data_IF_083410630785
#
_entry.id   IF_083410630785
#
_cell.length_a   1.000
_cell.length_b   1.000
_cell.length_c   1.000
_cell.angle_alpha   90.00
_cell.angle_beta   90.00
_cell.angle_gamma   90.00
#
_symmetry.space_group_name_H-M   'P 1'
#
loop_
_entity.id
_entity.type
_entity.pdbx_description
1 polymer ?
#
# COMPACT_ATOMS: atom_id res chain seq x y z
N UNK A 1 -9.81 -47.85 -45.34
CA UNK A 1 -8.39 -48.10 -44.06
C UNK A 1 -9.19 -48.87 -42.96
N UNK A 2 -9.12 -49.62 -42.58
CA UNK A 2 -9.52 -49.90 -40.51
C UNK A 2 -8.43 -50.84 -40.71
N UNK A 3 -7.97 -50.57 -39.34
CA UNK A 3 -6.96 -51.79 -38.75
C UNK A 3 -6.62 -50.86 -37.39
N UNK A 4 -6.27 -51.05 -36.51
CA UNK A 4 -6.06 -52.26 -35.88
C UNK A 4 -6.22 -51.98 -34.18
N UNK A 5 -6.79 -53.28 -33.58
CA UNK A 5 -7.10 -53.52 -32.23
C UNK A 5 -6.15 -53.77 -31.22
N UNK A 6 -6.36 -53.49 -29.78
CA UNK A 6 -5.50 -54.66 -28.89
C UNK A 6 -5.20 -53.73 -27.52
N UNK A 7 -5.67 -53.88 -26.81
CA UNK A 7 -5.82 -54.24 -25.41
C UNK A 7 -4.97 -54.82 -24.67
N UNK A 8 -5.26 -53.69 -23.08
CA UNK A 8 -5.02 -53.77 -21.92
C UNK A 8 -3.68 -54.32 -21.57
N UNK A 9 -3.02 -53.34 -20.51
CA UNK A 9 -2.83 -54.24 -19.34
C UNK A 9 -2.85 -53.55 -18.02
N UNK A 10 -3.47 -53.48 -16.77
CA UNK A 10 -3.41 -53.43 -15.63
C UNK A 10 -2.07 -53.41 -14.93
N UNK A 11 -1.03 -52.62 -14.15
CA UNK A 11 -0.37 -52.64 -13.49
C UNK A 11 -0.22 -52.28 -11.75
N UNK A 12 -1.26 -53.02 -11.05
CA UNK A 12 -1.11 -53.18 -10.33
C UNK A 12 0.05 -53.38 -9.10
N UNK A 13 1.62 -53.00 -8.26
CA UNK A 13 2.79 -53.38 -7.91
C UNK A 13 2.36 -52.65 -6.52
N UNK A 14 2.00 -53.34 -5.68
CA UNK A 14 2.34 -53.52 -4.12
C UNK A 14 3.93 -53.43 -4.59
N UNK A 15 4.38 -52.86 -2.99
CA UNK A 15 5.87 -53.03 -2.30
C UNK A 15 5.37 -53.02 -1.28
N UNK A 16 5.20 -53.91 -0.29
CA UNK A 16 5.54 -53.80 1.22
C UNK A 16 6.84 -53.88 1.36
N UNK A 17 7.39 -52.76 1.81
CA UNK A 17 8.90 -53.17 2.47
C UNK A 17 8.58 -52.98 4.45
N UNK A 18 8.86 -54.11 4.86
CA UNK A 18 8.79 -54.47 6.58
C UNK A 18 9.67 -53.35 7.47
N UNK A 19 9.49 -52.98 7.81
CA UNK A 19 10.38 -52.69 9.66
C UNK A 19 11.46 -52.87 9.25
N UNK A 20 12.38 -52.15 9.84
CA UNK A 20 13.86 -51.98 10.33
C UNK A 20 13.59 -51.27 11.82
N UNK A 21 13.67 -51.71 12.99
CA UNK A 21 13.94 -51.87 14.32
C UNK A 21 14.96 -51.12 14.77
N UNK A 22 14.67 -50.64 16.07
CA UNK A 22 16.02 -49.65 17.40
C UNK A 22 16.67 -48.90 16.38
N UNK A 23 17.07 -47.94 17.82
CA UNK A 23 16.65 -47.12 18.80
C UNK A 23 16.79 -45.70 18.74
N UNK A 24 16.77 -45.06 19.93
CA UNK A 24 16.60 -43.77 20.81
C UNK A 24 17.10 -42.64 20.17
N UNK A 25 16.09 -41.39 20.33
CA UNK A 25 16.44 -40.28 20.84
C UNK A 25 17.14 -39.35 20.00
N UNK A 26 16.10 -38.14 19.73
CA UNK A 26 15.74 -37.33 20.09
C UNK A 26 15.17 -35.71 19.67
N UNK A 27 13.59 -35.91 20.51
CA UNK A 27 12.99 -34.72 20.03
C UNK A 27 13.66 -33.34 19.94
N UNK A 28 13.11 -32.66 18.76
CA UNK A 28 13.83 -31.59 18.15
C UNK A 28 13.14 -30.59 17.41
N UNK A 29 12.50 -30.65 17.72
CA UNK A 29 11.21 -28.94 17.30
C UNK A 29 11.59 -28.44 15.75
N UNK A 30 10.22 -28.87 15.59
CA UNK A 30 10.01 -27.82 14.44
C UNK A 30 10.49 -26.65 13.92
N UNK A 31 10.58 -26.27 13.05
CA UNK A 31 10.90 -24.93 12.80
C UNK A 31 10.61 -24.44 11.45
N UNK A 32 9.53 -24.79 11.14
CA UNK A 32 9.78 -24.24 9.40
C UNK A 32 7.55 -23.47 10.02
N UNK A 33 8.55 -22.31 10.81
CA UNK A 33 7.12 -21.24 10.50
C UNK A 33 7.75 -19.82 10.67
N UNK A 34 8.41 -19.23 9.46
CA UNK A 34 9.03 -18.01 9.28
C UNK A 34 8.60 -17.62 8.34
N UNK A 35 8.36 -17.76 7.20
CA UNK A 35 8.00 -17.11 5.91
C UNK A 35 6.44 -16.79 6.07
N UNK A 36 5.20 -17.43 6.58
CA UNK A 36 4.17 -16.73 6.37
C UNK A 36 3.79 -15.49 7.72
N UNK A 37 4.68 -15.40 8.51
CA UNK A 37 4.54 -13.88 9.63
C UNK A 37 5.11 -13.10 8.69
N UNK A 38 5.89 -13.01 8.02
CA UNK A 38 6.74 -11.57 6.86
C UNK A 38 5.55 -11.18 6.23
N UNK A 39 4.54 -11.64 5.68
CA UNK A 39 3.90 -11.39 4.54
C UNK A 39 2.54 -10.82 5.43
N UNK A 40 2.79 -11.10 6.65
CA UNK A 40 1.10 -10.68 7.26
C UNK A 40 1.61 -9.41 7.78
N UNK A 41 2.70 -9.03 9.01
CA UNK A 41 3.44 -8.07 8.82
C UNK A 41 3.45 -6.60 7.95
N UNK A 42 3.92 -7.45 7.17
CA UNK A 42 4.22 -6.45 5.66
C UNK A 42 2.96 -5.63 5.16
N UNK A 43 1.53 -6.59 5.21
CA UNK A 43 0.72 -6.47 5.15
C UNK A 43 -0.52 -5.35 5.63
N UNK A 44 -0.11 -5.46 7.28
CA UNK A 44 -0.09 -5.01 8.32
C UNK A 44 0.56 -3.29 8.77
N UNK A 45 1.91 -2.99 8.35
CA UNK A 45 2.91 -1.87 8.19
C UNK A 45 2.04 -1.14 6.80
N UNK A 46 1.55 -1.76 5.53
CA UNK A 46 1.05 -1.09 4.26
C UNK A 46 -0.10 -0.60 4.64
N UNK A 47 -0.78 -1.61 5.47
CA UNK A 47 -2.26 -0.69 5.91
C UNK A 47 -2.02 0.92 6.88
N UNK A 48 -0.76 0.40 7.58
CA UNK A 48 -0.75 1.72 8.53
C UNK A 48 -0.45 2.78 7.69
N UNK A 49 0.62 2.83 6.93
CA UNK A 49 1.44 3.61 6.37
C UNK A 49 0.49 4.30 5.21
N UNK A 50 -0.31 3.36 4.69
CA UNK A 50 -1.58 3.60 3.75
C UNK A 50 -2.43 4.94 4.86
N UNK A 51 -2.81 4.48 5.74
CA UNK A 51 -3.90 5.39 7.29
C UNK A 51 -3.08 6.62 7.11
N UNK A 52 -1.50 6.77 7.53
CA UNK A 52 -0.94 8.04 7.26
C UNK A 52 -0.64 8.58 6.41
N UNK A 53 -0.48 8.10 5.18
CA UNK A 53 -0.44 8.88 3.81
C UNK A 53 -1.75 9.65 3.53
N UNK A 54 -2.96 8.72 3.93
CA UNK A 54 -4.78 9.19 3.67
C UNK A 54 -4.75 11.02 4.66
N UNK A 55 -4.58 10.75 5.82
CA UNK A 55 -4.32 11.75 7.21
C UNK A 55 -3.28 12.46 6.12
N UNK A 56 -2.27 12.40 5.34
CA UNK A 56 -1.51 13.90 4.87
C UNK A 56 -2.20 14.38 3.67
N UNK A 57 -2.99 13.75 3.52
CA UNK A 57 -3.38 13.99 1.92
C UNK A 57 -4.71 15.29 1.83
N UNK A 58 -4.75 16.52 0.93
CA UNK A 58 -5.87 17.12 1.13
C UNK A 58 -7.03 16.79 0.86
N UNK A 59 -8.17 17.39 1.85
CA UNK A 59 -9.26 16.57 1.23
C UNK A 59 -10.06 17.33 0.11
N UNK A 60 -10.76 17.06 -0.50
CA UNK A 60 -11.92 18.38 -1.38
C UNK A 60 -12.61 18.33 -0.13
N UNK A 61 -13.05 19.46 0.32
CA UNK A 61 -14.52 19.90 1.07
C UNK A 61 -15.02 20.34 0.42
N UNK A 62 -16.35 18.75 0.82
CA UNK A 62 -17.82 18.33 0.08
C UNK A 62 -18.51 19.53 0.72
N UNK A 63 -19.06 20.15 0.01
CA UNK A 63 -20.24 21.66 0.65
C UNK A 63 -21.30 20.79 1.90
N UNK A 64 -20.71 19.61 2.17
CA UNK A 64 -21.88 19.05 3.25
C UNK A 64 -21.42 19.86 5.02
N UNK A 65 -20.39 20.59 4.71
CA UNK A 65 -19.92 21.47 6.03
C UNK A 65 -20.35 23.02 5.83
N UNK A 66 -21.51 23.34 4.94
CA UNK A 66 -22.28 24.70 5.26
C UNK A 66 -23.31 23.84 6.91
N UNK A 67 -23.42 24.68 7.50
CA UNK A 67 -24.36 24.96 8.54
C UNK A 67 -24.38 23.57 9.00
N UNK A 68 -23.38 23.34 10.06
CA UNK A 68 -23.56 23.43 11.75
C UNK A 68 -22.56 24.07 12.33
N UNK A 69 -23.45 25.38 12.83
CA UNK A 69 -23.26 25.85 13.16
C UNK A 69 -23.82 25.22 14.64
N UNK A 70 -22.74 24.25 15.18
CA UNK A 70 -23.35 24.03 16.62
C UNK A 70 -23.43 24.88 17.66
N UNK A 71 -24.88 25.43 17.87
CA UNK A 71 -25.30 26.20 19.18
C UNK A 71 -25.33 26.10 20.20
N UNK A 72 -24.03 25.35 20.85
CA UNK A 72 -23.66 25.38 22.12
C UNK A 72 -23.86 26.69 22.43
N UNK A 73 -25.09 27.08 22.99
CA UNK A 73 -25.73 28.35 23.68
C UNK A 73 -24.24 28.83 24.98
N UNK A 74 -23.96 30.21 24.40
CA UNK A 74 -22.84 31.02 25.12
C UNK A 74 -21.56 31.16 25.10
N UNK A 75 -20.97 30.27 23.94
CA UNK A 75 -19.26 30.27 24.08
C UNK A 75 -19.01 31.21 22.92
N UNK A 76 -19.13 32.40 23.21
CA UNK A 76 -17.81 33.37 22.78
C UNK A 76 -16.89 32.60 21.68
N UNK A 77 -16.88 32.41 20.27
CA UNK A 77 -16.32 31.28 19.48
C UNK A 77 -14.31 31.94 20.17
N UNK A 78 -14.46 30.96 20.58
CA UNK A 78 -12.90 30.41 20.88
C UNK A 78 -12.69 29.69 19.62
N UNK A 79 -11.79 30.27 18.35
CA UNK A 79 -11.65 30.22 17.59
C UNK A 79 -11.34 28.47 17.39
N UNK A 80 -11.97 27.24 17.16
CA UNK A 80 -11.46 25.85 17.25
C UNK A 80 -10.57 25.84 16.98
N UNK A 81 -10.04 24.85 17.79
CA UNK A 81 -8.00 24.44 18.23
C UNK A 81 -8.09 23.33 16.70
N UNK A 82 -8.98 23.56 15.80
CA UNK A 82 -8.41 22.51 14.83
C UNK A 82 -7.51 23.43 13.89
N UNK A 83 -6.53 24.26 14.32
CA UNK A 83 -5.61 25.24 13.90
C UNK A 83 -3.90 24.33 13.89
N UNK A 84 -4.17 23.64 15.04
CA UNK A 84 -2.78 22.92 15.19
C UNK A 84 -2.17 21.74 14.15
N UNK A 85 -2.81 21.05 13.41
CA UNK A 85 -2.36 20.45 12.46
C UNK A 85 -2.40 21.32 11.27
N UNK A 86 -1.38 21.90 10.93
CA UNK A 86 -0.58 23.09 9.80
C UNK A 86 -0.61 21.44 8.90
N UNK A 87 -1.10 21.57 7.68
CA UNK A 87 -0.56 20.74 7.03
C UNK A 87 0.56 21.30 6.07
N UNK A 88 1.23 19.83 5.56
CA UNK A 88 2.44 20.25 5.29
C UNK A 88 2.25 21.18 3.72
N UNK A 89 1.10 20.90 2.89
CA UNK A 89 0.54 20.97 1.84
C UNK A 89 0.22 22.80 1.90
N UNK A 90 0.40 23.53 0.63
CA UNK A 90 0.30 25.01 0.60
C UNK A 90 -1.87 25.71 0.68
N UNK A 91 -1.87 25.43 1.88
CA UNK A 91 -2.90 25.82 2.05
C UNK A 91 -4.19 25.54 1.55
N UNK A 92 -5.24 26.43 1.07
CA UNK A 92 -6.82 26.04 1.06
C UNK A 92 -6.48 26.45 -0.54
N UNK A 93 -6.40 25.43 -1.73
CA UNK A 93 -6.29 25.99 -3.01
C UNK A 93 -7.90 25.17 -3.66
N UNK A 94 -8.70 25.48 -2.76
CA UNK A 94 -9.36 24.21 -3.38
C UNK A 94 -10.49 25.07 -4.51
N UNK A 95 -10.05 26.42 -4.57
CA UNK A 95 -11.02 27.37 -5.72
C UNK A 95 -10.29 27.37 -7.17
N UNK A 96 -8.63 26.66 -6.85
CA UNK A 96 -8.00 26.73 -8.18
C UNK A 96 -8.59 25.54 -9.18
N UNK A 97 -9.62 25.06 -9.99
CA UNK A 97 -9.44 24.46 -10.93
C UNK A 97 -8.58 23.61 -11.82
N UNK A 98 -7.02 24.27 -11.55
CA UNK A 98 -6.30 23.04 -12.17
C UNK A 98 -5.56 22.07 -10.88
N UNK A 99 -5.71 22.41 -9.52
CA UNK A 99 -5.42 22.25 -8.44
C UNK A 99 -6.29 21.06 -8.17
N UNK A 100 -7.76 21.39 -8.55
CA UNK A 100 -8.54 20.37 -8.41
C UNK A 100 -9.25 18.79 -9.17
N UNK A 101 -8.14 19.42 -10.83
CA UNK A 101 -7.88 18.56 -11.49
C UNK A 101 -6.85 17.36 -11.23
N UNK A 102 -5.86 18.16 -10.64
CA UNK A 102 -4.74 17.27 -9.98
C UNK A 102 -4.85 16.24 -8.71
N UNK A 103 -5.84 16.76 -7.67
CA UNK A 103 -6.09 16.49 -6.47
C UNK A 103 -7.58 15.03 -6.55
N UNK A 104 -8.28 15.09 -7.73
CA UNK A 104 -8.94 14.56 -8.53
C UNK A 104 -8.62 12.98 -8.77
N UNK A 105 -7.52 12.94 -9.97
CA UNK A 105 -6.58 12.36 -10.53
C UNK A 105 -5.59 11.59 -9.64
N UNK A 106 -5.43 12.23 -8.41
CA UNK A 106 -4.41 12.13 -7.22
C UNK A 106 -5.17 10.83 -6.76
N UNK A 107 -6.32 11.50 -6.26
CA UNK A 107 -7.29 10.62 -5.19
C UNK A 107 -8.06 9.23 -5.86
N UNK A 108 -8.09 8.98 -7.41
CA UNK A 108 -8.76 8.37 -8.06
C UNK A 108 -7.38 6.76 -8.40
N UNK A 109 -6.42 7.90 -8.23
CA UNK A 109 -5.24 6.49 -8.11
C UNK A 109 -5.11 6.24 -6.82
N UNK A 110 -5.36 6.88 -5.86
CA UNK A 110 -4.96 6.55 -4.77
C UNK A 110 -6.16 5.11 -4.27
N UNK A 111 -7.47 5.31 -4.90
CA UNK A 111 -8.88 4.66 -4.63
C UNK A 111 -7.94 3.11 -5.21
N UNK A 112 -7.97 3.06 -6.43
CA UNK A 112 -7.64 1.78 -7.15
C UNK A 112 -6.62 0.88 -6.25
N UNK A 113 -5.20 1.53 -5.45
CA UNK A 113 -4.50 0.87 -4.44
C UNK A 113 -5.25 0.67 -3.43
N UNK A 114 -6.67 1.53 -2.55
CA UNK A 114 -7.19 1.22 -1.71
C UNK A 114 -8.00 -0.32 -1.79
N UNK A 115 -8.94 -0.41 -3.39
CA UNK A 115 -9.57 -1.31 -3.83
C UNK A 115 -8.84 -2.66 -4.07
N UNK A 116 -7.51 -2.61 -3.71
CA UNK A 116 -6.49 -3.87 -4.08
C UNK A 116 -6.23 -4.22 -5.87
N UNK A 117 -6.37 -2.79 -6.61
CA UNK A 117 -6.02 -2.95 -8.09
C UNK A 117 -4.58 -2.29 -7.64
N UNK A 118 -3.60 -2.85 -7.31
CA UNK A 118 -2.24 -2.38 -7.29
C UNK A 118 -1.88 -1.92 -8.28
N UNK A 119 -1.91 -2.64 -9.52
CA UNK A 119 -1.79 -2.79 -11.00
C UNK A 119 -1.79 -1.24 -11.69
N UNK A 120 -3.17 -0.89 -11.70
CA UNK A 120 -4.06 -0.01 -12.22
C UNK A 120 -3.63 1.10 -11.29
N UNK A 121 -3.61 0.83 -10.19
CA UNK A 121 -3.08 2.13 -8.85
C UNK A 121 -1.63 2.63 -9.49
N UNK A 122 -0.18 1.43 -9.60
CA UNK A 122 1.22 2.26 -10.19
C UNK A 122 0.94 2.49 -11.50
N UNK A 123 -0.25 2.49 -12.16
CA UNK A 123 -0.01 2.96 -13.41
C UNK A 123 -0.37 4.13 -13.63
N UNK A 124 -1.86 4.46 -12.91
CA UNK A 124 -2.01 6.07 -12.73
C UNK A 124 -1.03 6.77 -11.82
N UNK A 125 -0.35 6.26 -11.03
CA UNK A 125 0.43 7.07 -10.18
C UNK A 125 1.57 7.51 -10.85
N UNK A 126 1.86 6.68 -12.33
CA UNK A 126 3.25 6.76 -12.76
C UNK A 126 2.79 8.04 -13.45
N UNK A 127 1.39 7.84 -14.25
CA UNK A 127 1.16 8.72 -14.98
C UNK A 127 0.70 10.39 -14.37
N UNK A 128 0.29 10.40 -13.27
CA UNK A 128 -0.26 11.35 -12.47
C UNK A 128 1.70 12.17 -11.61
N UNK A 129 2.60 11.38 -12.23
CA UNK A 129 3.80 11.49 -11.50
C UNK A 129 4.66 12.60 -12.92
N UNK A 130 4.29 11.76 -14.18
CA UNK A 130 4.72 12.67 -15.23
C UNK A 130 3.86 13.79 -15.73
N UNK A 131 2.43 13.72 -15.42
CA UNK A 131 1.73 14.98 -16.36
C UNK A 131 1.65 15.79 -14.91
N UNK A 132 2.43 15.44 -13.82
CA UNK A 132 2.21 16.66 -12.84
C UNK A 132 3.32 17.25 -11.93
N UNK A 133 4.81 17.58 -13.06
CA UNK A 133 6.24 17.45 -12.48
C UNK A 133 6.18 18.47 -11.29
N UNK A 134 5.63 19.71 -11.35
CA UNK A 134 5.47 20.47 -10.09
C UNK A 134 4.42 20.09 -9.14
N UNK A 135 3.72 19.38 -9.32
CA UNK A 135 2.67 18.98 -7.73
C UNK A 135 3.02 19.55 -6.73
N UNK A 136 2.54 19.75 -5.27
CA UNK A 136 2.93 19.88 -4.15
C UNK A 136 2.41 18.24 -3.46
N UNK A 137 1.24 17.52 -4.83
CA UNK A 137 1.46 16.14 -3.98
C UNK A 137 2.49 15.13 -4.80
N UNK A 138 2.97 15.81 -5.57
CA UNK A 138 4.36 14.59 -6.25
C UNK A 138 4.92 13.53 -5.21
N UNK A 139 5.35 14.22 -3.49
CA UNK A 139 5.68 13.54 -3.17
C UNK A 139 4.96 12.56 -2.31
N UNK A 140 3.77 12.67 -2.32
CA UNK A 140 2.75 11.77 -1.72
C UNK A 140 2.44 10.89 -2.90
N UNK A 141 2.31 11.54 -3.95
CA UNK A 141 2.20 10.33 -5.66
C UNK A 141 3.56 9.41 -5.45
N UNK A 142 4.93 9.68 -5.49
CA UNK A 142 5.64 8.90 -5.31
C UNK A 142 5.80 7.72 -4.62
N UNK A 143 5.67 8.11 -3.07
CA UNK A 143 5.72 7.29 -1.95
C UNK A 143 4.12 6.30 -2.06
N UNK A 144 3.39 6.69 -2.48
CA UNK A 144 1.49 5.99 -2.86
C UNK A 144 2.48 5.01 -4.06
N UNK A 145 3.46 5.33 -4.85
CA UNK A 145 3.23 4.72 -6.11
C UNK A 145 5.00 3.39 -5.76
N UNK A 146 5.35 3.71 -4.65
CA UNK A 146 6.48 2.87 -3.73
C UNK A 146 5.68 1.70 -3.10
N UNK A 147 4.79 2.34 -2.43
CA UNK A 147 4.19 1.30 -1.70
C UNK A 147 2.94 0.44 -2.12
N UNK A 148 2.60 1.05 -3.32
CA UNK A 148 1.52 -0.08 -4.29
C UNK A 148 2.25 -1.09 -5.06
N UNK A 149 3.70 -0.31 -5.51
CA UNK A 149 5.19 -1.72 -6.19
C UNK A 149 5.19 -3.10 -5.21
N UNK A 150 5.58 -2.20 -3.45
CA UNK A 150 5.74 -3.32 -3.01
C UNK A 150 5.00 -4.20 -2.41
N UNK A 151 3.36 -3.53 -2.78
CA UNK A 151 2.25 -4.87 -2.49
C UNK A 151 1.72 -5.62 -3.46
N UNK A 152 2.42 -4.95 -4.61
CA UNK A 152 2.52 -5.89 -5.89
C UNK A 152 3.52 -6.87 -5.87
N UNK A 153 4.53 -7.14 -5.12
CA UNK A 153 5.57 -7.71 -4.91
C UNK A 153 6.48 -7.16 -5.94
N UNK A 154 6.37 -5.55 -6.74
CA UNK A 154 7.70 -5.99 -7.43
C UNK A 154 8.90 -4.96 -6.50
N UNK A 155 9.76 -5.39 -5.72
CA UNK A 155 10.55 -5.38 -4.71
C UNK A 155 11.01 -4.07 -5.02
N UNK A 156 11.99 -4.81 -6.24
CA UNK A 156 12.93 -4.11 -6.96
C UNK A 156 12.40 -2.23 -7.36
N UNK A 157 11.06 -2.59 -7.56
CA UNK A 157 10.47 -0.53 -8.15
C UNK A 157 10.37 -0.06 -6.91
N UNK A 158 9.56 -0.70 -5.75
CA UNK A 158 9.64 -0.38 -4.64
C UNK A 158 10.77 0.24 -3.57
N UNK A 159 11.69 -0.10 -3.68
CA UNK A 159 12.59 0.07 -2.98
C UNK A 159 13.15 1.33 -4.03
N UNK A 160 13.50 1.00 -4.64
CA UNK A 160 13.82 2.59 -5.82
C UNK A 160 13.08 3.53 -5.55
N UNK A 161 12.19 3.82 -5.72
CA UNK A 161 10.89 4.77 -6.07
C UNK A 161 10.92 5.32 -4.82
N UNK A 162 10.99 4.73 -3.12
CA UNK A 162 11.00 5.08 -1.81
C UNK A 162 12.23 5.68 -1.77
N UNK A 163 13.59 5.06 -2.20
CA UNK A 163 14.69 5.49 -2.00
C UNK A 163 14.99 6.60 -2.39
N UNK A 164 14.58 7.05 -3.77
CA UNK A 164 14.32 8.53 -4.30
C UNK A 164 13.48 9.70 -3.85
N UNK A 165 12.35 9.03 -3.13
CA UNK A 165 11.40 9.92 -2.03
C UNK A 165 11.83 10.70 -0.83
N UNK A 166 13.15 9.28 -0.59
CA UNK A 166 13.75 9.37 1.30
C UNK A 166 14.53 11.07 0.65
N UNK A 167 15.48 10.64 -0.43
CA UNK A 167 16.66 11.26 -1.04
C UNK A 167 16.14 12.76 -1.30
N UNK A 168 14.60 12.96 -2.37
CA UNK A 168 14.52 13.96 -2.75
C UNK A 168 13.43 15.22 -1.59
N UNK A 169 12.88 14.66 -0.29
CA UNK A 169 12.20 15.05 0.34
C UNK A 169 12.22 14.41 1.59
N UNK A 170 14.04 14.73 2.05
CA UNK A 170 14.39 14.37 3.02
C UNK A 170 13.29 15.11 4.95
N UNK A 171 12.53 16.11 4.24
CA UNK A 171 11.92 16.14 5.53
C UNK A 171 10.28 16.31 5.67
N UNK A 172 9.88 15.13 4.66
CA UNK A 172 8.80 15.17 4.31
C UNK A 172 8.75 14.05 5.75
N UNK A 173 6.99 14.02 6.10
CA UNK A 173 6.67 13.66 7.50
C UNK A 173 6.52 11.82 7.03
N UNK A 174 6.67 11.48 6.00
CA UNK A 174 6.86 10.07 5.44
C UNK A 174 7.92 9.09 5.35
N UNK A 175 9.15 10.46 5.63
CA UNK A 175 10.25 9.62 5.36
C UNK A 175 10.51 8.57 6.35
N UNK A 176 10.29 8.66 7.81
CA UNK A 176 10.16 7.64 8.57
C UNK A 176 9.37 6.02 8.56
N UNK A 177 8.18 5.97 7.60
CA UNK A 177 7.60 4.82 7.14
C UNK A 177 8.28 4.60 5.57
N UNK A 178 8.75 5.35 4.83
CA UNK A 178 9.97 5.33 3.29
C UNK A 178 10.94 4.06 3.81
N UNK A 179 11.57 4.39 5.03
CA UNK A 179 13.17 3.66 5.56
C UNK A 179 11.90 2.79 6.19
N UNK A 180 10.91 2.42 7.16
CA UNK A 180 10.56 1.14 7.55
C UNK A 180 10.42 0.46 6.19
N UNK A 181 8.80 0.56 5.55
CA UNK A 181 8.86 -0.10 4.14
C UNK A 181 10.05 -0.87 3.29
N UNK A 182 10.75 0.26 3.11
CA UNK A 182 11.77 -0.14 2.46
C UNK A 182 12.86 -1.37 3.28
N UNK A 183 12.91 -0.92 4.44
CA UNK A 183 13.95 -2.58 5.69
C UNK A 183 12.60 -3.53 5.28
N UNK A 184 11.72 -3.44 5.15
CA UNK A 184 10.51 -5.25 5.31
C UNK A 184 9.99 -5.71 4.13
N UNK A 185 10.59 -4.95 2.62
CA UNK A 185 10.92 -5.02 1.52
C UNK A 185 11.97 -6.35 1.09
#
# INVERSE_FOLDING_TARGET
MMKNLSLILLFLFTVSSTAFSAEDEKEGANIVVVKTESKSSFKGLLYKVWGRLRALNPQLKTNKTRDRSVATMGIRGAETTTSLIEPYWKGDQTDNPDYISELTRYTEAQQYAEDGDLKKAVTELNTFLEEYEESDLKPNAQFALGISQGGLGDIASSKKTLQTFVDDNPKHPLVADAKQVIAEL
#
